data_IF_551129088820
#
_entry.id   IF_551129088820
#
_cell.length_a   1.000
_cell.length_b   1.000
_cell.length_c   1.000
_cell.angle_alpha   90.00
_cell.angle_beta   90.00
_cell.angle_gamma   90.00
#
_symmetry.space_group_name_H-M   'P 1'
#
loop_
_entity.id
_entity.type
_entity.pdbx_description
1 polymer ?
#
# COMPACT_ATOMS: atom_id res chain seq x y z
N UNK A 1 -24.41 -43.04 -3.51
CA UNK A 1 -23.92 -41.94 -4.17
C UNK A 1 -23.49 -40.37 -3.56
N UNK A 2 -22.38 -40.89 -2.76
CA UNK A 2 -22.41 -39.73 -2.30
C UNK A 2 -21.34 -38.96 -2.70
N UNK A 3 -21.78 -37.66 -3.05
CA UNK A 3 -20.97 -37.01 -3.94
C UNK A 3 -21.37 -35.13 -3.86
N UNK A 4 -21.95 -34.52 -2.47
CA UNK A 4 -22.32 -33.20 -2.70
C UNK A 4 -21.60 -32.79 -0.87
N UNK A 5 -20.36 -33.10 -0.58
CA UNK A 5 -19.72 -32.49 0.69
C UNK A 5 -18.29 -31.79 0.43
N UNK A 6 -18.28 -31.56 -0.82
CA UNK A 6 -16.41 -31.48 -1.01
C UNK A 6 -16.42 -29.74 -1.77
N UNK A 7 -17.49 -29.09 -1.74
CA UNK A 7 -16.99 -27.72 -2.89
C UNK A 7 -17.72 -26.61 -1.90
N UNK A 8 -16.14 -25.85 -1.04
CA UNK A 8 -16.16 -24.65 -1.00
C UNK A 8 -17.39 -24.10 0.55
N UNK A 9 -16.93 -24.46 1.50
CA UNK A 9 -16.71 -24.21 2.69
C UNK A 9 -15.43 -23.80 3.43
N UNK A 10 -14.76 -23.21 2.18
CA UNK A 10 -13.15 -23.20 3.15
C UNK A 10 -13.00 -21.06 2.81
N UNK A 11 -14.19 -20.63 3.00
CA UNK A 11 -13.98 -19.22 2.96
C UNK A 11 -14.00 -19.11 4.85
N UNK A 12 -13.28 -19.94 5.35
CA UNK A 12 -12.56 -19.44 6.93
C UNK A 12 -11.69 -18.15 6.37
N UNK A 13 -12.18 -17.12 7.11
CA UNK A 13 -12.38 -15.32 7.57
C UNK A 13 -10.93 -15.83 7.79
N UNK A 14 -9.67 -16.32 7.32
CA UNK A 14 -8.53 -15.91 7.94
C UNK A 14 -8.58 -14.30 7.63
N UNK A 15 -8.94 -13.17 8.02
CA UNK A 15 -8.19 -12.12 7.91
C UNK A 15 -6.92 -12.04 7.62
N UNK A 16 -6.40 -11.70 6.46
CA UNK A 16 -4.78 -11.93 6.28
C UNK A 16 -4.53 -10.58 6.56
N UNK A 17 -3.77 -10.48 8.32
CA UNK A 17 -3.10 -9.62 8.97
C UNK A 17 -1.85 -9.18 8.44
N UNK A 18 -1.72 -8.63 7.29
CA UNK A 18 -0.50 -8.37 6.27
C UNK A 18 0.23 -7.66 7.32
N UNK A 19 1.36 -7.89 8.38
CA UNK A 19 2.30 -6.55 8.65
C UNK A 19 3.08 -6.40 7.42
N UNK A 20 2.99 -5.08 7.48
CA UNK A 20 3.63 -4.07 6.61
C UNK A 20 5.18 -4.48 6.37
N UNK A 21 5.90 -4.95 7.70
CA UNK A 21 7.31 -4.63 7.92
C UNK A 21 8.03 -3.63 7.70
N UNK A 22 7.20 -2.10 7.70
CA UNK A 22 8.20 -1.09 7.64
C UNK A 22 8.65 -0.57 9.19
N UNK A 23 8.46 -1.43 9.82
CA UNK A 23 9.57 -1.36 10.93
C UNK A 23 10.73 -1.90 10.99
N UNK A 24 10.98 -3.18 10.04
CA UNK A 24 11.88 -3.63 9.71
C UNK A 24 13.05 -1.84 9.05
N UNK A 25 12.31 -0.74 8.29
CA UNK A 25 13.89 -0.21 8.16
C UNK A 25 14.00 1.11 8.84
N UNK A 26 13.26 0.53 10.30
CA UNK A 26 13.35 1.72 11.02
C UNK A 26 13.97 1.60 12.72
N UNK A 27 13.65 0.07 12.04
CA UNK A 27 14.62 -0.31 13.63
C UNK A 27 16.26 -0.61 13.67
N UNK A 28 16.45 0.61 14.63
CA UNK A 28 17.86 0.24 14.91
C UNK A 28 18.12 0.58 16.62
N UNK A 29 19.54 -0.02 17.22
CA UNK A 29 19.49 0.20 18.36
C UNK A 29 19.87 1.72 18.65
N UNK A 30 20.35 2.27 17.70
CA UNK A 30 20.88 3.91 17.69
C UNK A 30 19.41 4.92 17.65
N UNK A 31 19.36 5.62 18.22
CA UNK A 31 18.67 6.42 18.10
C UNK A 31 18.87 7.52 16.77
N UNK A 32 19.82 8.11 16.81
CA UNK A 32 19.82 8.82 15.84
C UNK A 32 19.77 8.47 13.94
N UNK A 33 20.28 7.19 14.39
CA UNK A 33 20.21 6.10 13.04
C UNK A 33 19.07 5.82 12.84
N UNK A 34 18.04 5.40 13.84
CA UNK A 34 16.72 5.64 13.65
C UNK A 34 15.86 6.41 13.23
N UNK A 35 16.04 7.56 13.82
CA UNK A 35 15.75 9.22 13.43
C UNK A 35 15.89 9.41 11.45
N UNK A 36 17.24 9.29 11.56
CA UNK A 36 18.07 9.37 9.75
C UNK A 36 16.72 8.52 9.19
N UNK A 37 16.33 6.81 9.33
CA UNK A 37 15.98 6.18 8.75
C UNK A 37 14.66 6.50 8.60
N UNK A 38 13.67 7.42 9.81
CA UNK A 38 12.45 7.32 9.86
C UNK A 38 12.03 8.64 9.32
N UNK A 39 13.19 9.74 9.12
CA UNK A 39 13.24 10.38 8.20
C UNK A 39 13.20 10.26 6.69
N UNK A 40 14.09 9.48 6.25
CA UNK A 40 14.32 8.96 4.64
C UNK A 40 12.72 8.37 4.54
N UNK A 41 12.01 7.79 5.33
CA UNK A 41 11.35 6.82 4.83
C UNK A 41 9.75 8.02 5.08
N UNK A 42 9.49 9.01 5.34
CA UNK A 42 8.06 9.52 5.99
C UNK A 42 8.29 11.19 4.49
N UNK A 43 9.69 11.44 4.34
CA UNK A 43 10.46 12.33 3.57
C UNK A 43 10.47 11.58 2.09
N UNK A 44 11.23 10.98 1.74
CA UNK A 44 11.37 9.93 0.78
C UNK A 44 10.42 9.96 -0.34
N UNK A 45 10.47 10.57 -1.44
CA UNK A 45 9.67 10.38 -2.86
C UNK A 45 9.22 8.88 -3.00
N UNK A 46 8.23 8.96 -4.40
CA UNK A 46 7.92 7.40 -4.95
C UNK A 46 7.93 6.80 -6.01
N UNK A 47 8.15 5.87 -6.25
CA UNK A 47 8.42 5.21 -7.92
C UNK A 47 6.45 5.69 -8.29
N UNK A 48 6.34 5.98 -9.37
CA UNK A 48 5.50 5.65 -10.18
C UNK A 48 5.62 4.82 -11.20
N UNK A 49 4.56 4.07 -11.29
CA UNK A 49 4.47 2.95 -13.09
C UNK A 49 3.66 3.15 -13.37
N UNK A 50 3.95 3.00 -14.96
CA UNK A 50 2.98 3.70 -16.16
C UNK A 50 2.16 2.64 -16.38
N UNK A 51 1.15 2.70 -17.31
CA UNK A 51 0.37 1.33 -18.01
C UNK A 51 0.89 0.85 -18.67
N UNK A 52 2.12 1.53 -18.97
CA UNK A 52 3.34 0.71 -20.20
C UNK A 52 4.25 -0.38 -19.60
N UNK A 53 4.32 -0.73 -18.06
CA UNK A 53 5.47 -0.41 -17.14
C UNK A 53 6.57 0.33 -17.13
N UNK A 54 6.64 1.54 -17.73
CA UNK A 54 8.02 1.90 -17.38
C UNK A 54 7.51 2.73 -15.98
N UNK A 55 8.43 3.23 -15.27
CA UNK A 55 8.77 3.28 -14.11
C UNK A 55 9.66 5.13 -14.10
N UNK A 56 9.62 5.85 -12.98
CA UNK A 56 9.83 6.96 -12.60
C UNK A 56 10.12 7.55 -11.50
N UNK A 57 10.65 7.97 -10.47
CA UNK A 57 10.89 8.18 -8.97
C UNK A 57 10.64 9.92 -9.31
N UNK A 58 9.51 9.86 -7.97
CA UNK A 58 9.03 11.35 -7.92
C UNK A 58 8.94 12.24 -6.89
N UNK A 59 8.87 13.28 -6.39
CA UNK A 59 8.97 13.81 -5.37
C UNK A 59 7.31 13.76 -4.36
N UNK A 60 7.12 14.20 -3.43
CA UNK A 60 5.79 13.41 -2.84
C UNK A 60 4.83 14.56 -3.45
N UNK A 61 4.96 15.97 -3.37
CA UNK A 61 4.38 16.92 -3.88
C UNK A 61 3.43 16.36 -5.77
N UNK A 62 4.73 15.83 -6.42
CA UNK A 62 4.38 15.19 -7.68
C UNK A 62 3.75 14.12 -7.47
N UNK A 63 3.82 13.59 -6.80
CA UNK A 63 3.06 12.23 -6.37
C UNK A 63 1.54 12.64 -5.95
N UNK A 64 1.25 13.42 -4.84
CA UNK A 64 -0.12 14.05 -4.69
C UNK A 64 -0.65 14.12 -6.25
N UNK A 65 -0.08 15.46 -7.16
CA UNK A 65 -0.99 15.66 -8.18
C UNK A 65 -1.11 14.52 -8.96
N UNK A 66 -0.12 13.56 -9.30
CA UNK A 66 -0.50 12.39 -10.14
C UNK A 66 -1.77 11.55 -9.01
N UNK A 67 -2.04 11.17 -7.51
CA UNK A 67 -3.02 10.85 -7.30
C UNK A 67 -4.18 11.70 -7.53
N UNK A 68 -3.93 12.93 -7.17
CA UNK A 68 -5.32 13.84 -7.90
C UNK A 68 -5.84 13.65 -9.07
N UNK A 69 -4.97 13.52 -10.03
CA UNK A 69 -5.12 13.58 -11.59
C UNK A 69 -5.82 12.27 -12.20
N UNK A 70 -5.67 11.04 -11.20
CA UNK A 70 -6.28 10.18 -11.80
C UNK A 70 -7.62 9.62 -11.85
N UNK A 71 -8.46 9.19 -12.56
CA UNK A 71 -9.63 8.81 -13.05
C UNK A 71 -10.34 8.55 -11.53
N UNK A 72 -11.43 9.03 -11.22
CA UNK A 72 -11.98 8.79 -9.68
C UNK A 72 -12.54 6.90 -9.08
N UNK A 73 -12.76 6.69 -10.49
CA UNK A 73 -12.52 4.69 -10.24
C UNK A 73 -11.14 4.07 -10.08
N UNK A 74 -10.31 4.81 -10.45
CA UNK A 74 -9.01 4.44 -10.08
C UNK A 74 -8.33 4.79 -8.61
N UNK A 75 -8.80 6.11 -8.57
CA UNK A 75 -7.88 6.56 -7.37
C UNK A 75 -9.02 6.27 -6.03
N UNK A 76 -10.22 5.98 -5.98
CA UNK A 76 -10.75 4.67 -5.27
C UNK A 76 -10.03 3.47 -4.23
N UNK A 77 -8.92 3.08 -5.59
CA UNK A 77 -7.92 1.93 -4.52
C UNK A 77 -6.95 2.24 -4.05
N UNK A 78 -7.01 3.69 -3.59
CA UNK A 78 -5.54 4.15 -3.14
C UNK A 78 -6.54 5.06 -1.84
N UNK A 79 -7.89 5.91 -2.06
CA UNK A 79 -8.13 6.85 -1.30
C UNK A 79 -9.34 6.08 -0.55
N UNK A 80 -9.72 5.94 1.25
CA UNK A 80 -10.36 5.40 1.66
C UNK A 80 -11.64 6.71 1.61
N UNK A 81 -12.35 6.76 0.43
CA UNK A 81 -13.62 7.74 0.04
C UNK A 81 -14.81 7.36 1.03
N UNK A 82 -15.30 8.18 2.09
CA UNK A 82 -16.37 7.76 3.02
C UNK A 82 -17.45 7.51 1.92
N UNK A 83 -18.24 6.29 2.23
CA UNK A 83 -19.64 5.81 1.42
C UNK A 83 -20.33 6.87 1.71
N UNK A 84 -21.07 7.70 1.15
CA UNK A 84 -22.67 8.21 1.11
C UNK A 84 -23.38 7.58 1.83
N UNK A 85 -23.48 7.67 3.25
CA UNK A 85 -24.66 7.56 4.18
C UNK A 85 -26.02 8.06 3.99
#
# INVERSE_FOLDING_TARGET
>A
MLSSILWNDFSLTYRLEYTCSNCHFVCHPDKEVRKAQYTMLTESGVVIEEPDGTRRSVSPEEAKEYIKSMPPKRRKLYESIPEEI
#
